data_IF_286176569419
#
_entry.id   IF_286176569419
#
_cell.length_a   1.000
_cell.length_b   1.000
_cell.length_c   1.000
_cell.angle_alpha   90.00
_cell.angle_beta   90.00
_cell.angle_gamma   90.00
#
_symmetry.space_group_name_H-M   'P 1'
#
loop_
_entity.id
_entity.type
_entity.pdbx_description
1 polymer ?
#
# COMPACT_ATOMS: atom_id res chain seq x y z
N UNK A 1 -11.91 -24.04 17.63
CA UNK A 1 -11.18 -23.20 19.03
C UNK A 1 -12.11 -22.07 19.43
N UNK A 2 -13.47 -22.92 19.21
CA UNK A 2 -14.77 -22.09 19.53
C UNK A 2 -15.37 -22.30 20.60
N UNK A 3 -15.08 -23.10 21.51
CA UNK A 3 -15.83 -23.61 23.03
C UNK A 3 -14.69 -23.63 23.86
N UNK A 4 -14.17 -22.63 24.03
CA UNK A 4 -13.12 -22.63 25.54
C UNK A 4 -12.92 -21.35 25.64
N UNK A 5 -13.46 -19.92 24.97
CA UNK A 5 -13.42 -18.49 25.09
C UNK A 5 -14.40 -17.88 25.86
N UNK A 6 -14.48 -17.49 27.27
CA UNK A 6 -15.52 -16.77 27.96
C UNK A 6 -16.19 -16.06 27.22
N UNK A 7 -17.71 -15.79 27.53
CA UNK A 7 -18.73 -14.87 26.93
C UNK A 7 -18.69 -13.42 26.47
N UNK A 8 -17.92 -13.31 28.02
CA UNK A 8 -17.58 -12.05 28.26
C UNK A 8 -16.27 -11.48 27.41
N UNK A 9 -15.54 -12.32 27.37
CA UNK A 9 -14.01 -12.09 26.10
C UNK A 9 -14.76 -11.48 24.98
N UNK A 10 -15.94 -12.37 24.47
CA UNK A 10 -16.12 -11.88 23.00
C UNK A 10 -16.83 -10.65 22.67
N UNK A 11 -17.84 -10.22 23.78
CA UNK A 11 -18.70 -9.28 24.12
C UNK A 11 -17.56 -8.37 24.56
N UNK A 12 -16.69 -7.77 25.43
CA UNK A 12 -15.45 -6.77 25.97
C UNK A 12 -14.49 -6.35 23.71
N UNK A 13 -14.23 -8.00 23.47
CA UNK A 13 -13.90 -7.76 22.13
C UNK A 13 -14.72 -7.47 21.23
N UNK A 14 -16.08 -7.13 21.01
CA UNK A 14 -17.06 -7.00 20.00
C UNK A 14 -16.93 -5.12 20.55
N UNK A 15 -16.85 -4.72 21.80
CA UNK A 15 -17.21 -3.86 22.15
C UNK A 15 -15.85 -2.66 21.57
N UNK A 16 -14.56 -3.37 22.09
CA UNK A 16 -13.53 -2.64 21.21
C UNK A 16 -13.33 -2.40 20.07
N UNK A 17 -13.78 -3.79 18.82
CA UNK A 17 -13.63 -3.73 17.98
C UNK A 17 -14.39 -2.47 17.33
N UNK A 18 -15.77 -2.40 17.71
CA UNK A 18 -17.24 -1.24 17.90
C UNK A 18 -16.27 0.46 18.24
N UNK A 19 -15.78 0.14 19.40
CA UNK A 19 -14.80 1.35 19.22
C UNK A 19 -13.79 1.55 18.24
N UNK A 20 -12.85 0.73 18.19
CA UNK A 20 -11.76 0.84 16.88
C UNK A 20 -12.29 1.35 15.90
N UNK A 21 -13.87 1.05 15.02
CA UNK A 21 -14.45 1.32 13.35
C UNK A 21 -14.64 2.86 14.08
N UNK A 22 -15.65 3.37 15.10
CA UNK A 22 -15.47 4.90 15.68
C UNK A 22 -14.74 5.72 15.75
N UNK A 23 -13.29 5.39 16.34
CA UNK A 23 -12.22 5.97 16.46
C UNK A 23 -11.90 5.95 14.94
N UNK A 24 -11.62 5.13 14.36
CA UNK A 24 -11.25 5.04 12.75
C UNK A 24 -11.64 6.27 11.87
N UNK A 25 -13.11 6.25 12.18
CA UNK A 25 -13.88 7.80 11.35
C UNK A 25 -13.65 8.77 12.46
N UNK A 26 -13.20 8.97 13.69
CA UNK A 26 -13.02 10.09 14.25
C UNK A 26 -11.56 10.71 14.56
N UNK A 27 -10.85 10.03 13.59
CA UNK A 27 -9.00 10.18 13.92
C UNK A 27 -8.92 11.54 13.45
N UNK A 28 -9.79 12.57 12.36
CA UNK A 28 -9.91 14.31 12.51
C UNK A 28 -9.97 14.82 13.67
N UNK A 29 -10.86 14.53 14.10
CA UNK A 29 -11.05 14.88 15.96
C UNK A 29 -9.63 15.04 16.46
N UNK A 30 -8.93 13.85 17.06
CA UNK A 30 -8.06 13.41 17.13
C UNK A 30 -6.27 14.55 16.81
N UNK A 31 -6.47 15.10 15.56
CA UNK A 31 -5.97 15.89 14.83
C UNK A 31 -6.12 17.69 15.32
N UNK A 32 -7.24 18.11 14.94
CA UNK A 32 -8.15 18.86 15.76
C UNK A 32 -7.38 19.01 17.54
N UNK A 33 -7.55 18.29 18.34
CA UNK A 33 -6.75 17.97 19.53
C UNK A 33 -5.20 18.89 19.36
N UNK A 34 -4.75 17.82 18.38
CA UNK A 34 -3.19 17.57 18.38
C UNK A 34 -2.54 19.18 18.58
N UNK A 35 -3.49 20.18 17.84
CA UNK A 35 -3.59 21.24 17.07
C UNK A 35 -3.70 22.23 18.62
N UNK A 36 -4.63 21.53 19.16
CA UNK A 36 -5.42 22.65 20.40
C UNK A 36 -4.60 22.21 22.17
N UNK A 37 -4.15 20.88 22.04
CA UNK A 37 -3.05 20.68 23.10
C UNK A 37 -1.77 20.40 22.86
N UNK A 38 -0.60 21.69 22.40
CA UNK A 38 0.74 21.02 22.06
C UNK A 38 1.25 20.24 22.91
N UNK A 39 1.43 20.57 24.44
CA UNK A 39 2.12 19.22 25.61
C UNK A 39 1.72 18.20 25.10
N UNK A 40 0.61 17.71 24.57
CA UNK A 40 0.12 15.60 24.22
C UNK A 40 0.15 16.05 22.70
N UNK A 41 1.09 16.96 21.91
CA UNK A 41 -0.01 17.15 20.38
C UNK A 41 1.15 15.39 19.97
N UNK A 42 2.00 14.72 20.34
CA UNK A 42 2.50 13.72 19.57
C UNK A 42 1.47 11.93 20.38
N UNK A 43 0.92 12.44 21.08
CA UNK A 43 0.08 11.24 21.40
C UNK A 43 -1.58 11.95 20.35
N UNK A 44 -1.67 12.57 20.41
CA UNK A 44 -2.77 13.08 20.05
C UNK A 44 -3.13 13.14 18.48
N UNK A 45 -1.26 13.16 17.75
CA UNK A 45 -1.33 13.17 16.38
C UNK A 45 -1.01 11.45 16.13
N UNK A 46 -0.28 10.28 17.02
CA UNK A 46 -0.20 9.42 17.02
C UNK A 46 -1.83 8.23 16.82
N UNK A 47 -2.88 8.56 18.03
CA UNK A 47 -3.81 8.72 17.75
C UNK A 47 -5.03 9.35 16.51
N UNK A 48 -4.34 10.29 16.06
CA UNK A 48 -5.10 10.86 15.05
C UNK A 48 -4.52 10.07 13.53
N UNK A 49 -3.61 9.03 13.58
CA UNK A 49 -2.94 8.48 12.61
C UNK A 49 -4.04 7.04 12.26
N UNK A 50 -4.34 6.89 11.29
CA UNK A 50 -5.88 5.82 10.46
C UNK A 50 -5.15 4.03 10.92
N UNK A 51 -3.48 4.41 10.42
CA UNK A 51 -2.79 2.97 10.46
C UNK A 51 -2.58 2.63 11.59
N UNK A 52 -2.89 3.78 13.16
CA UNK A 52 -2.60 2.95 14.51
C UNK A 52 -3.95 2.41 15.32
N UNK A 53 -5.06 2.86 14.66
CA UNK A 53 -6.22 2.78 15.19
C UNK A 53 -6.56 1.33 16.00
N UNK A 54 -6.91 0.39 15.14
CA UNK A 54 -6.80 -1.05 15.23
C UNK A 54 -5.87 -1.55 16.12
N UNK A 55 -4.27 -1.14 15.82
CA UNK A 55 -3.04 -2.38 16.69
C UNK A 55 -3.50 -0.94 17.67
N UNK A 56 -3.37 0.36 18.09
CA UNK A 56 -3.87 0.68 19.55
C UNK A 56 -5.07 -0.34 20.27
N UNK A 57 -6.04 -0.63 19.80
CA UNK A 57 -7.19 -1.03 20.49
C UNK A 57 -7.32 -2.62 20.68
N UNK A 58 -6.53 -3.30 19.84
CA UNK A 58 -5.70 -4.71 19.83
C UNK A 58 -4.69 -4.86 21.04
N UNK A 59 -3.80 -3.65 21.34
CA UNK A 59 -3.18 -3.53 22.87
C UNK A 59 -4.17 -3.65 23.95
N UNK A 60 -5.41 -3.02 23.79
CA UNK A 60 -6.23 -2.79 24.98
C UNK A 60 -6.34 -3.99 25.53
N UNK A 61 -7.07 -4.37 24.08
CA UNK A 61 -7.99 -6.19 24.33
C UNK A 61 -6.63 -7.05 24.84
N UNK A 62 -5.25 -6.56 24.66
CA UNK A 62 -4.09 -7.68 25.02
C UNK A 62 -4.05 -7.52 26.71
N UNK A 63 -3.99 -6.41 26.97
CA UNK A 63 -3.95 -5.85 28.33
C UNK A 63 -5.22 -6.52 29.22
N UNK A 64 -6.14 -6.49 28.34
CA UNK A 64 -7.25 -7.01 29.08
C UNK A 64 -7.44 -8.64 29.14
N UNK A 65 -7.04 -9.08 28.54
CA UNK A 65 -7.29 -10.61 28.49
C UNK A 65 -5.45 -10.98 29.18
N UNK A 66 -4.34 -10.36 29.61
CA UNK A 66 -3.48 -10.62 30.39
C UNK A 66 -4.07 -10.32 31.92
N UNK A 67 -4.49 -9.48 32.18
CA UNK A 67 -5.43 -9.14 33.03
C UNK A 67 -6.40 -10.08 33.81
N UNK A 68 -7.23 -10.27 32.61
CA UNK A 68 -8.06 -11.62 33.13
C UNK A 68 -8.01 -13.07 32.98
N UNK A 69 -7.29 -13.25 32.80
CA UNK A 69 -6.90 -14.84 32.18
C UNK A 69 -5.46 -14.92 32.02
N UNK A 70 -4.97 -13.96 32.69
CA UNK A 70 -3.32 -14.30 33.07
C UNK A 70 -2.41 -14.43 31.99
N UNK A 71 -1.12 -14.83 31.66
CA UNK A 71 -0.10 -14.06 30.50
C UNK A 71 -0.26 -15.40 29.92
N UNK A 72 -0.38 -16.65 30.24
CA UNK A 72 -0.56 -18.15 29.37
C UNK A 72 -1.77 -18.18 28.72
N UNK A 73 -2.84 -17.30 28.67
CA UNK A 73 -4.25 -17.78 27.83
C UNK A 73 -3.91 -16.43 27.08
N UNK A 74 -3.49 -15.18 27.12
CA UNK A 74 -3.22 -14.06 26.61
C UNK A 74 -2.37 -14.27 25.43
N UNK A 75 -1.34 -14.73 25.84
CA UNK A 75 -0.03 -15.06 24.80
C UNK A 75 -0.50 -16.18 23.83
N UNK A 76 -1.38 -17.54 24.56
CA UNK A 76 -1.81 -18.32 23.78
C UNK A 76 -2.90 -17.92 22.83
N UNK A 77 -3.76 -17.20 23.26
CA UNK A 77 -4.51 -16.23 21.77
C UNK A 77 -3.58 -15.70 20.76
N UNK A 78 -2.51 -14.44 20.82
CA UNK A 78 -1.85 -14.12 19.97
C UNK A 78 -1.33 -15.39 19.19
N UNK A 79 -0.42 -16.20 19.68
CA UNK A 79 0.19 -17.66 18.94
C UNK A 79 -0.59 -18.41 18.34
N UNK A 80 -2.24 -18.16 18.40
CA UNK A 80 -3.11 -18.39 17.86
C UNK A 80 -3.51 -17.94 16.35
N UNK A 81 -2.89 -17.03 16.26
CA UNK A 81 -3.02 -15.63 15.23
C UNK A 81 -2.34 -15.88 14.29
N UNK A 82 -3.01 -15.71 12.46
CA UNK A 82 -1.43 -15.41 11.85
C UNK A 82 -1.32 -13.98 11.48
N UNK A 83 0.01 -13.76 11.54
CA UNK A 83 0.22 -12.90 10.98
C UNK A 83 1.38 -12.58 10.18
N UNK A 84 1.05 -13.99 9.29
CA UNK A 84 1.72 -13.77 8.18
C UNK A 84 1.44 -12.32 7.05
N UNK A 85 0.17 -11.83 7.00
CA UNK A 85 -0.04 -11.20 5.95
C UNK A 85 0.27 -9.96 6.58
N UNK A 86 0.44 -9.27 7.77
CA UNK A 86 0.58 -8.14 8.20
C UNK A 86 2.21 -7.74 8.59
N UNK A 87 3.03 -8.87 8.73
CA UNK A 87 4.53 -8.62 8.29
C UNK A 87 4.88 -8.87 6.71
N UNK A 88 4.04 -9.21 5.70
CA UNK A 88 4.30 -9.40 4.35
C UNK A 88 3.88 -8.02 4.00
N UNK A 89 2.98 -7.14 4.25
CA UNK A 89 2.90 -5.99 3.89
C UNK A 89 3.59 -5.13 4.48
N UNK A 90 4.09 -4.86 5.71
CA UNK A 90 5.39 -4.32 6.02
C UNK A 90 6.67 -4.31 5.15
N UNK A 91 6.93 -5.52 4.86
CA UNK A 91 8.32 -5.95 4.34
C UNK A 91 8.05 -5.72 2.82
N UNK A 92 7.18 -5.82 1.90
CA UNK A 92 7.08 -5.04 0.64
C UNK A 92 6.72 -3.77 0.58
N UNK A 93 6.14 -3.47 1.28
CA UNK A 93 6.17 -1.55 1.25
C UNK A 93 7.98 -1.26 1.43
N UNK A 94 8.43 -1.74 2.33
CA UNK A 94 9.50 -1.54 2.67
C UNK A 94 10.57 -1.36 1.43
N UNK A 95 10.39 -2.46 0.38
CA UNK A 95 11.25 -3.18 -0.45
C UNK A 95 11.16 -2.24 -1.85
N UNK A 96 9.49 -2.24 -2.16
CA UNK A 96 8.82 -1.58 -3.27
C UNK A 96 9.07 -0.12 -3.31
N UNK A 97 9.20 0.72 -2.31
CA UNK A 97 9.07 1.98 -2.29
C UNK A 97 10.28 2.64 -2.32
N UNK A 98 11.44 1.75 -2.59
CA UNK A 98 12.73 2.28 -2.61
C UNK A 98 13.01 2.63 -4.00
N UNK A 99 14.00 3.96 -3.99
CA UNK A 99 14.38 4.65 -5.13
C UNK A 99 14.99 3.72 -6.21
N UNK A 100 15.47 2.77 -6.19
CA UNK A 100 15.75 2.03 -7.24
C UNK A 100 14.80 1.18 -7.94
N UNK A 101 14.02 0.73 -6.97
CA UNK A 101 12.75 0.30 -7.49
C UNK A 101 11.71 1.58 -8.49
N UNK A 102 11.52 2.44 -7.73
CA UNK A 102 10.89 3.18 -8.51
C UNK A 102 11.69 4.00 -9.65
N UNK A 103 13.34 3.87 -9.92
CA UNK A 103 13.93 4.04 -10.73
C UNK A 103 13.73 3.63 -11.88
N UNK A 104 13.50 2.20 -11.79
CA UNK A 104 13.23 0.79 -12.65
C UNK A 104 12.09 0.68 -13.77
N UNK A 105 10.84 1.35 -12.68
CA UNK A 105 9.27 1.38 -13.18
C UNK A 105 9.25 2.57 -13.98
N UNK A 106 10.18 3.75 -13.69
CA UNK A 106 10.21 4.70 -14.28
C UNK A 106 11.09 4.88 -15.85
N UNK A 107 12.17 4.12 -15.90
CA UNK A 107 12.78 3.54 -16.67
C UNK A 107 12.11 2.71 -18.08
N UNK A 108 11.02 1.95 -17.34
CA UNK A 108 9.95 1.18 -18.27
C UNK A 108 8.94 2.68 -19.01
N UNK A 109 8.65 3.06 -18.08
CA UNK A 109 7.65 4.48 -18.76
C UNK A 109 8.26 5.25 -19.88
N UNK A 110 9.86 5.91 -19.86
CA UNK A 110 10.61 6.34 -20.39
C UNK A 110 10.44 5.66 -22.07
N UNK A 111 10.99 4.18 -21.48
CA UNK A 111 11.53 3.25 -22.62
C UNK A 111 10.18 3.40 -23.87
N UNK A 112 9.08 3.56 -23.21
CA UNK A 112 7.47 2.72 -23.98
C UNK A 112 7.38 4.33 -24.28
N UNK A 113 7.62 5.25 -23.60
CA UNK A 113 7.33 6.79 -24.65
C UNK A 113 8.39 7.34 -25.77
N UNK A 114 9.21 6.31 -25.63
CA UNK A 114 10.68 7.22 -26.78
C UNK A 114 9.86 6.08 -27.92
N UNK A 115 8.72 5.10 -27.88
CA UNK A 115 8.31 4.47 -29.05
C UNK A 115 7.38 4.83 -29.89
N UNK A 116 6.65 5.54 -28.89
CA UNK A 116 5.87 5.90 -29.44
C UNK A 116 5.37 7.53 -29.30
N UNK A 117 5.76 7.81 -30.38
CA UNK A 117 6.22 9.76 -30.16
C UNK A 117 5.03 10.98 -30.58
N UNK A 118 3.86 11.14 -30.14
CA UNK A 118 3.18 12.16 -29.94
C UNK A 118 3.39 13.03 -29.55
N UNK A 119 3.01 14.41 -29.89
CA UNK A 119 3.27 15.75 -29.29
C UNK A 119 3.49 16.26 -28.14
N UNK A 120 3.51 17.13 -27.74
CA UNK A 120 3.92 17.49 -26.40
C UNK A 120 3.84 16.54 -25.52
N UNK A 121 3.48 16.33 -24.41
CA UNK A 121 2.98 15.86 -23.39
C UNK A 121 2.07 14.58 -23.10
N UNK A 122 1.35 14.28 -24.14
CA UNK A 122 0.13 13.09 -24.93
C UNK A 122 0.50 11.97 -24.36
N UNK A 123 1.76 11.49 -25.19
CA UNK A 123 1.89 9.86 -24.92
C UNK A 123 2.59 9.77 -23.44
N UNK A 124 3.23 10.60 -22.76
CA UNK A 124 3.52 10.37 -21.17
C UNK A 124 2.76 10.15 -20.19
N UNK A 125 1.30 11.70 -20.49
CA UNK A 125 0.48 11.50 -19.29
C UNK A 125 -0.15 10.21 -20.03
N UNK A 126 -0.13 9.39 -21.10
CA UNK A 126 -1.67 8.52 -21.31
C UNK A 126 -0.86 7.31 -20.58
N UNK A 127 0.44 7.15 -20.72
CA UNK A 127 1.50 6.23 -20.20
C UNK A 127 1.65 6.21 -18.80
N UNK A 128 1.58 7.11 -18.02
CA UNK A 128 1.41 7.45 -16.39
C UNK A 128 0.45 6.68 -15.93
N UNK A 129 -0.61 7.22 -16.87
CA UNK A 129 -2.37 6.92 -16.37
C UNK A 129 -2.58 5.61 -16.52
N UNK A 130 -1.38 4.60 -17.28
CA UNK A 130 -2.05 3.18 -17.97
C UNK A 130 -0.91 2.76 -17.15
N UNK A 131 0.36 2.70 -17.01
CA UNK A 131 1.49 2.00 -16.68
C UNK A 131 1.83 2.03 -15.63
N UNK A 132 1.67 3.34 -14.75
CA UNK A 132 2.11 3.19 -13.55
C UNK A 132 1.23 2.46 -12.60
N UNK A 133 -0.27 2.78 -12.71
CA UNK A 133 -1.36 2.19 -12.06
C UNK A 133 -1.44 1.03 -12.22
N UNK A 134 -0.75 0.09 -13.15
CA UNK A 134 -0.31 -1.34 -13.68
C UNK A 134 0.71 -2.17 -12.47
N UNK A 135 1.88 -0.87 -12.73
CA UNK A 135 2.92 -1.39 -12.18
C UNK A 135 2.66 -1.41 -10.93
N UNK A 136 1.73 -0.63 -9.95
CA UNK A 136 1.52 -0.32 -8.72
C UNK A 136 0.77 -2.60 -8.34
N UNK A 137 0.73 -3.50 -9.17
CA UNK A 137 0.21 -4.66 -8.61
C UNK A 137 1.34 -5.33 -8.58
N UNK A 138 2.56 -4.72 -9.27
CA UNK A 138 4.07 -5.45 -8.77
C UNK A 138 4.78 -4.65 -7.81
N UNK A 139 4.72 -3.63 -7.45
CA UNK A 139 5.01 -2.71 -6.00
C UNK A 139 4.44 -2.82 -5.45
N UNK A 140 3.48 -1.89 -4.69
CA UNK A 140 2.45 -1.70 -4.16
C UNK A 140 1.50 -0.16 -4.53
N UNK A 141 0.06 0.08 -3.96
CA UNK A 141 -0.34 0.91 -4.31
C UNK A 141 0.25 2.57 -3.92
N UNK A 142 0.87 2.37 -2.75
CA UNK A 142 1.58 3.41 -2.22
C UNK A 142 2.83 3.76 -2.82
N UNK A 143 3.70 3.09 -3.22
CA UNK A 143 4.70 3.38 -4.10
C UNK A 143 4.14 3.59 -5.58
N UNK A 144 3.50 3.04 -5.98
CA UNK A 144 3.19 3.33 -7.53
C UNK A 144 1.95 5.04 -7.66
N UNK A 145 1.39 5.41 -6.22
CA UNK A 145 1.15 7.10 -6.57
C UNK A 145 2.16 7.89 -6.11
N UNK A 146 3.06 7.31 -5.03
CA UNK A 146 4.24 8.26 -5.14
C UNK A 146 5.15 8.44 -6.38
N UNK A 147 5.02 7.37 -7.33
CA UNK A 147 5.93 7.62 -8.42
C UNK A 147 5.14 8.48 -10.06
N UNK A 148 3.76 8.36 -9.56
CA UNK A 148 2.74 9.10 -10.00
C UNK A 148 2.88 10.58 -9.68
N UNK A 149 2.85 10.37 -8.75
CA UNK A 149 2.86 12.47 -8.39
C UNK A 149 4.22 12.88 -8.47
N UNK A 150 5.08 11.68 -7.81
CA UNK A 150 6.16 12.62 -8.67
C UNK A 150 6.46 12.98 -10.18
N UNK A 151 6.31 11.83 -10.82
CA UNK A 151 6.09 11.86 -12.58
C UNK A 151 5.42 13.22 -13.00
N UNK A 152 4.15 13.33 -12.65
CA UNK A 152 2.94 14.35 -12.83
C UNK A 152 3.66 15.73 -12.38
N UNK A 153 4.23 15.93 -11.06
CA UNK A 153 4.62 16.91 -10.40
C UNK A 153 5.79 17.71 -11.38
N UNK A 154 6.48 16.75 -11.50
CA UNK A 154 7.82 17.26 -12.49
C UNK A 154 7.40 17.80 -13.86
N UNK A 155 6.66 17.19 -14.70
CA UNK A 155 6.45 17.03 -15.93
C UNK A 155 5.22 17.66 -16.61
N UNK A 156 3.87 17.67 -15.99
CA UNK A 156 2.89 17.94 -16.20
C UNK A 156 2.87 19.14 -15.53
N UNK A 157 2.39 19.13 -14.45
CA UNK A 157 1.81 20.43 -13.63
C UNK A 157 3.02 21.41 -12.92
N UNK A 158 4.34 20.96 -13.68
CA UNK A 158 5.50 22.33 -13.27
C UNK A 158 4.63 23.98 -14.60
N UNK A 159 4.09 22.91 -15.45
CA UNK A 159 3.71 24.24 -16.50
C UNK A 159 2.39 25.02 -15.74
N UNK A 160 2.11 25.86 -16.77
CA UNK A 160 0.50 26.72 -16.20
C UNK A 160 -0.71 25.91 -16.74
N UNK A 161 -0.96 24.41 -16.07
CA UNK A 161 -1.76 24.33 -16.55
C UNK A 161 -3.54 24.29 -16.01
N UNK A 162 -4.25 24.20 -16.58
CA UNK A 162 -5.77 24.17 -15.44
C UNK A 162 -5.98 23.51 -14.90
N UNK A 163 -6.59 24.23 -13.54
CA UNK A 163 -7.29 23.74 -12.16
C UNK A 163 -8.25 21.60 -13.00
N UNK A 164 -8.67 22.28 -13.69
CA UNK A 164 -9.68 21.05 -14.05
C UNK A 164 -8.55 19.97 -14.78
N UNK A 165 -7.52 19.86 -15.15
CA UNK A 165 -6.49 18.77 -15.48
C UNK A 165 -6.29 18.46 -13.89
N UNK A 166 -6.09 19.06 -13.57
CA UNK A 166 -5.17 18.51 -11.94
C UNK A 166 -5.97 17.44 -11.63
N UNK A 167 -7.21 17.79 -10.76
CA UNK A 167 -8.27 17.42 -10.14
C UNK A 167 -8.42 15.92 -10.86
N UNK A 168 -8.80 16.27 -12.39
CA UNK A 168 -9.43 15.29 -13.01
C UNK A 168 -8.15 13.96 -13.05
N UNK A 169 -7.10 14.51 -13.74
CA UNK A 169 -5.65 13.62 -13.63
C UNK A 169 -5.65 12.84 -12.20
N UNK A 170 -6.04 13.55 -10.84
CA UNK A 170 -6.01 12.57 -10.09
C UNK A 170 -7.22 12.29 -9.58
N UNK A 171 -7.74 12.16 -9.83
CA UNK A 171 -9.30 11.27 -9.95
C UNK A 171 -8.97 9.72 -10.42
N UNK A 172 -8.60 10.21 -11.58
CA UNK A 172 -8.74 8.99 -13.01
C UNK A 172 -7.07 8.67 -12.39
N UNK A 173 -6.18 8.78 -11.77
CA UNK A 173 -5.37 8.31 -11.28
C UNK A 173 -5.40 7.71 -10.37
N UNK A 174 -6.21 8.20 -9.11
CA UNK A 174 -6.18 7.11 -7.77
C UNK A 174 -7.30 5.95 -8.31
N UNK A 175 -8.41 6.23 -8.64
CA UNK A 175 -9.50 5.29 -10.12
C UNK A 175 -8.54 4.12 -10.01
N UNK A 176 -7.61 4.37 -10.87
CA UNK A 176 -6.54 3.75 -12.05
C UNK A 176 -6.13 2.80 -10.83
N UNK A 177 -5.29 3.34 -9.83
CA UNK A 177 -3.96 2.67 -9.10
C UNK A 177 -5.16 1.53 -8.42
N UNK A 178 -6.09 2.25 -7.66
CA UNK A 178 -7.12 1.17 -6.88
C UNK A 178 -7.48 -0.10 -7.59
N UNK A 179 -8.01 -0.02 -9.14
CA UNK A 179 -8.27 -0.78 -9.66
C UNK A 179 -7.24 -1.41 -10.30
N UNK A 180 -5.91 -1.09 -10.84
CA UNK A 180 -5.06 -1.66 -11.39
C UNK A 180 -4.50 -2.75 -10.40
N UNK A 181 -4.45 -2.61 -9.26
CA UNK A 181 -3.98 -3.20 -8.25
C UNK A 181 -4.18 -4.34 -8.04
N UNK A 182 -5.68 -5.18 -8.83
CA UNK A 182 -6.31 -6.36 -8.98
C UNK A 182 -5.68 -6.99 -10.39
N UNK A 183 -4.66 -6.77 -10.81
CA UNK A 183 -3.90 -7.92 -11.46
C UNK A 183 -2.85 -8.75 -10.96
N UNK A 184 -2.57 -8.58 -9.88
CA UNK A 184 -2.05 -9.67 -8.81
C UNK A 184 -2.51 -10.00 -7.76
N UNK A 185 -1.99 -10.91 -6.68
CA UNK A 185 -3.01 -10.82 -5.32
C UNK A 185 -2.31 -10.22 -4.28
N UNK A 186 -1.10 -9.91 -4.79
CA UNK A 186 -0.13 -9.26 -3.44
C UNK A 186 0.19 -7.52 -3.44
N UNK A 187 -0.54 -6.86 -4.38
CA UNK A 187 -1.18 -5.61 -4.67
C UNK A 187 -1.32 -4.74 -3.46
N UNK A 188 -2.90 -5.51 -3.14
CA UNK A 188 -3.78 -4.56 -2.45
C UNK A 188 -3.93 -5.84 -1.29
N UNK A 189 -3.80 -5.30 -0.15
CA UNK A 189 -4.20 -5.91 1.31
C UNK A 189 -5.34 -7.14 1.12
N UNK A 190 -6.63 -6.33 0.57
CA UNK A 190 -7.44 -7.15 0.83
C UNK A 190 -7.46 -8.49 0.24
N UNK A 191 -7.36 -8.07 -0.78
CA UNK A 191 -6.76 -9.55 -1.70
C UNK A 191 -5.72 -10.66 -1.40
N UNK A 192 -5.20 -10.11 -1.00
CA UNK A 192 -3.72 -10.57 -0.38
C UNK A 192 -4.63 -11.64 1.26
N UNK A 193 -5.29 -11.06 1.80
CA UNK A 193 -5.73 -11.74 2.74
C UNK A 193 -6.53 -12.43 2.66
N UNK A 194 -7.51 -12.77 1.31
CA UNK A 194 -8.02 -13.93 0.92
C UNK A 194 -7.77 -14.52 0.01
N UNK A 195 -6.77 -14.35 -0.71
CA UNK A 195 -6.25 -15.30 -1.59
C UNK A 195 -5.70 -16.58 -1.23
N UNK A 196 -5.47 -17.04 -0.48
CA UNK A 196 -4.81 -18.24 0.52
C UNK A 196 -6.45 -18.93 0.68
N UNK A 197 -7.29 -18.47 1.33
CA UNK A 197 -8.80 -19.05 1.63
C UNK A 197 -9.34 -18.93 -0.16
N UNK A 198 -9.70 -18.54 -1.08
CA UNK A 198 -10.13 -18.35 -2.33
C UNK A 198 -9.63 -18.99 -3.36
N UNK A 199 -8.44 -19.46 -3.34
CA UNK A 199 -6.88 -19.70 -3.98
C UNK A 199 -6.89 -18.21 -5.19
N UNK A 200 -6.77 -17.62 -5.15
CA UNK A 200 -6.52 -16.60 -5.74
C UNK A 200 -4.97 -16.16 -6.08
N UNK A 201 -4.61 -17.01 -6.53
CA UNK A 201 -3.44 -17.26 -7.16
C UNK A 201 -2.89 -16.26 -8.46
N UNK A 202 -1.83 -15.66 -8.32
CA UNK A 202 -1.51 -14.78 -9.88
C UNK A 202 -2.47 -15.15 -11.48
N UNK A 203 -2.36 -16.85 -11.25
CA UNK A 203 -3.21 -17.09 -12.13
C UNK A 203 -4.48 -16.88 -12.38
N UNK A 204 -5.11 -16.86 -11.11
CA UNK A 204 -6.71 -16.65 -11.35
C UNK A 204 -7.07 -14.98 -11.11
N UNK A 205 -6.22 -14.53 -10.62
CA UNK A 205 -6.18 -12.83 -10.34
C UNK A 205 -5.91 -12.24 -12.10
N UNK A 206 -4.99 -12.70 -12.53
CA UNK A 206 -4.82 -12.16 -14.23
C UNK A 206 -5.84 -12.74 -14.81
N UNK A 207 -6.71 -13.61 -15.19
CA UNK A 207 -7.47 -14.60 -15.96
C UNK A 207 -8.44 -13.61 -15.51
N UNK A 208 -9.24 -14.01 -14.21
CA UNK A 208 -10.49 -13.28 -14.06
C UNK A 208 -10.61 -11.90 -13.71
N UNK A 209 -9.42 -10.91 -13.57
CA UNK A 209 -9.95 -9.48 -12.72
C UNK A 209 -8.81 -8.59 -13.65
N UNK A 210 -7.78 -9.11 -14.09
CA UNK A 210 -6.51 -8.34 -14.32
C UNK A 210 -6.78 -7.81 -15.51
N UNK A 211 -7.08 -8.49 -16.50
CA UNK A 211 -7.21 -8.12 -18.15
C UNK A 211 -8.43 -7.18 -17.47
N UNK A 212 -9.06 -7.52 -17.49
CA UNK A 212 -10.69 -6.28 -17.40
C UNK A 212 -10.23 -5.35 -16.43
N UNK A 213 -9.59 -4.92 -15.47
CA UNK A 213 -8.71 -3.90 -14.90
C UNK A 213 -7.75 -2.92 -15.78
N UNK A 214 -6.92 -4.22 -16.50
CA UNK A 214 -5.96 -3.33 -17.57
C UNK A 214 -6.71 -2.56 -18.63
N UNK A 215 -8.30 -2.93 -19.18
CA UNK A 215 -9.16 -2.62 -19.88
C UNK A 215 -9.72 -1.04 -19.08
N UNK A 216 -10.23 -1.54 -18.05
CA UNK A 216 -10.52 0.00 -17.50
C UNK A 216 -10.03 0.97 -17.31
N UNK A 217 -8.71 0.78 -16.76
CA UNK A 217 -7.35 1.41 -16.96
C UNK A 217 -6.83 2.26 -17.97
N UNK A 218 -6.90 1.68 -18.83
CA UNK A 218 -6.87 2.12 -20.22
C UNK A 218 -7.72 3.12 -20.78
N UNK A 219 -9.34 2.32 -20.77
CA UNK A 219 -10.43 3.81 -21.01
C UNK A 219 -10.31 4.62 -20.41
N UNK A 220 -10.13 4.58 -19.08
CA UNK A 220 -9.88 6.17 -18.13
C UNK A 220 -9.49 6.97 -18.42
N UNK A 221 -7.62 6.58 -18.62
CA UNK A 221 -6.82 7.18 -19.18
C UNK A 221 -6.74 7.50 -20.34
N UNK A 222 -7.30 6.89 -21.65
CA UNK A 222 -7.59 7.44 -22.95
C UNK A 222 -8.69 9.03 -22.86
N UNK A 223 -9.66 7.99 -21.81
CA UNK A 223 -10.56 9.57 -21.85
C UNK A 223 -10.15 10.66 -21.45
N UNK A 224 -9.38 10.74 -20.58
CA UNK A 224 -8.39 11.93 -19.59
C UNK A 224 -7.87 12.56 -20.32
N UNK A 225 -6.81 11.52 -21.26
CA UNK A 225 -5.96 12.36 -22.56
C UNK A 225 -6.80 12.82 -23.63
N UNK A 226 -8.06 12.07 -24.14
CA UNK A 226 -8.45 12.85 -25.54
C UNK A 226 -9.28 14.25 -24.55
N UNK A 227 -10.13 14.20 -23.54
CA UNK A 227 -10.38 15.85 -23.09
C UNK A 227 -9.49 16.63 -22.43
N UNK A 228 -8.44 16.31 -22.45
CA UNK A 228 -7.46 17.73 -22.67
C UNK A 228 -6.22 17.74 -23.73
N UNK A 229 -6.24 17.00 -24.86
CA UNK A 229 -5.54 16.46 -25.58
C UNK A 229 -4.81 17.79 -26.34
N UNK A 230 -5.70 18.75 -26.44
CA UNK A 230 -5.03 20.33 -26.92
C UNK A 230 -3.97 20.96 -25.47
N UNK A 231 -4.49 20.63 -24.51
CA UNK A 231 -3.44 21.34 -23.46
C UNK A 231 -2.45 20.45 -23.30
N UNK A 232 -2.38 19.54 -23.68
CA UNK A 232 -1.42 18.22 -23.30
C UNK A 232 -0.43 18.64 -24.27
N UNK A 233 -0.84 18.94 -25.85
CA UNK A 233 -0.47 18.96 -26.82
C UNK A 233 0.51 20.33 -27.11
N UNK A 234 0.65 21.13 -26.52
CA UNK A 234 0.57 22.81 -26.03
C UNK A 234 1.93 22.50 -25.09
N UNK A 235 2.22 21.41 -24.37
CA UNK A 235 3.02 21.14 -23.22
C UNK A 235 4.03 21.41 -23.78
N UNK A 236 5.75 21.73 -23.74
CA UNK A 236 6.86 21.69 -24.13
C UNK A 236 6.71 19.78 -23.83
N UNK A 237 7.59 19.12 -24.60
CA UNK A 237 7.40 17.17 -24.20
C UNK A 237 8.80 17.66 -23.58
N UNK A 238 8.21 16.85 -22.22
CA UNK A 238 8.75 16.15 -21.14
C UNK A 238 10.78 16.07 -21.86
N UNK A 239 11.70 16.92 -20.75
CA UNK A 239 12.83 16.23 -20.74
C UNK A 239 12.97 14.38 -20.24
N UNK A 240 13.59 13.22 -20.72
CA UNK A 240 13.75 12.32 -20.24
C UNK A 240 13.95 12.29 -18.99
N UNK A 241 13.12 10.86 -18.52
CA UNK A 241 12.99 10.32 -16.88
C UNK A 241 13.97 10.79 -16.04
N UNK A 242 15.16 10.98 -16.13
CA UNK A 242 16.40 11.44 -15.96
C UNK A 242 17.47 12.83 -16.19
N UNK A 243 16.80 13.90 -16.02
CA UNK A 243 17.36 15.14 -15.19
C UNK A 243 17.07 14.85 -13.33
N UNK A 244 18.11 14.01 -12.96
CA UNK A 244 17.98 13.86 -11.50
C UNK A 244 18.39 15.56 -10.72
N UNK A 245 17.80 15.81 -10.07
CA UNK A 245 18.45 17.27 -9.18
C UNK A 245 19.97 17.01 -9.04
N UNK A 246 21.13 17.95 -9.82
CA UNK A 246 22.16 17.76 -9.47
C UNK A 246 23.13 16.99 -8.50
N UNK A 247 22.01 16.75 -7.54
CA UNK A 247 22.72 16.43 -6.20
C UNK A 247 22.18 14.77 -5.66
N UNK A 248 21.34 14.33 -7.27
CA UNK A 248 21.44 12.77 -6.71
C UNK A 248 21.77 11.74 -8.00
N UNK A 249 22.30 10.98 -7.31
CA UNK A 249 23.23 10.30 -7.97
C UNK A 249 21.96 8.69 -8.30
N UNK A 250 22.04 8.84 -9.88
CA UNK A 250 21.13 7.34 -9.83
C UNK A 250 21.93 6.25 -9.77
N UNK A 251 20.63 4.96 -9.61
CA UNK A 251 21.20 3.75 -9.12
C UNK A 251 21.71 3.40 -10.31
N UNK A 252 22.91 1.97 -10.09
CA UNK A 252 23.31 1.41 -11.15
C UNK A 252 22.62 0.39 -11.41
N UNK A 253 22.70 -0.53 -12.67
CA UNK A 253 21.90 -1.62 -13.06
C UNK A 253 21.74 -2.36 -11.94
N UNK A 254 23.64 -2.47 -11.09
CA UNK A 254 23.80 -3.91 -10.73
C UNK A 254 22.57 -3.83 -8.73
N UNK A 255 22.48 -2.29 -8.67
CA UNK A 255 22.29 -1.74 -6.77
C UNK A 255 20.00 -2.40 -7.66
N UNK A 256 19.92 -1.59 -8.63
CA UNK A 256 18.82 -2.19 -8.92
C UNK A 256 18.39 -3.83 -9.01
N UNK A 257 19.32 -4.52 -9.99
CA UNK A 257 19.07 -5.86 -9.83
C UNK A 257 18.93 -6.50 -8.36
N UNK A 258 19.65 -6.05 -7.65
CA UNK A 258 19.94 -6.80 -6.33
C UNK A 258 18.61 -6.42 -5.47
N UNK A 259 17.92 -5.18 -5.77
CA UNK A 259 16.38 -4.63 -5.46
C UNK A 259 15.46 -5.22 -5.83
N UNK A 260 15.38 -5.82 -7.37
CA UNK A 260 13.72 -6.69 -7.94
C UNK A 260 14.39 -7.84 -7.25
N UNK A 261 15.79 -8.60 -7.16
CA UNK A 261 16.14 -9.91 -6.74
C UNK A 261 15.22 -10.29 -5.11
N UNK A 262 15.52 -8.88 -4.13
CA UNK A 262 14.72 -9.12 -2.83
C UNK A 262 13.36 -8.94 -3.16
N UNK A 263 12.75 -7.63 -3.76
CA UNK A 263 11.48 -7.96 -3.89
C UNK A 263 11.13 -9.55 -4.59
N UNK A 264 11.43 -9.93 -5.31
CA UNK A 264 11.14 -11.15 -5.89
C UNK A 264 11.12 -12.18 -4.86
N UNK A 265 11.80 -12.07 -4.12
CA UNK A 265 12.50 -13.30 -2.99
C UNK A 265 11.26 -13.62 -1.94
N UNK A 266 10.91 -12.31 -1.30
CA UNK A 266 10.20 -11.92 -0.43
C UNK A 266 8.76 -11.96 -0.94
N UNK A 267 8.44 -11.93 -2.12
CA UNK A 267 6.82 -12.28 -2.98
C UNK A 267 6.78 -13.89 -2.96
N UNK A 268 8.08 -14.48 -3.81
CA UNK A 268 8.21 -15.78 -3.62
C UNK A 268 7.85 -16.69 -2.53
N UNK A 269 8.35 -16.26 -1.11
CA UNK A 269 8.39 -16.60 0.24
C UNK A 269 7.37 -15.76 0.98
N UNK A 270 6.39 -15.17 0.36
CA UNK A 270 5.46 -14.88 1.50
C UNK A 270 4.29 -15.02 2.34
N UNK A 271 4.40 -16.52 1.90
CA UNK A 271 3.98 -17.55 2.79
C UNK A 271 5.00 -18.02 4.06
N UNK A 272 5.93 -17.45 4.24
CA UNK A 272 6.86 -17.97 5.09
C UNK A 272 7.73 -16.88 6.13
N UNK A 273 6.80 -16.46 6.74
CA UNK A 273 7.32 -15.08 7.85
C UNK A 273 9.05 -15.51 8.10
N UNK A 274 9.03 -16.37 8.84
CA UNK A 274 10.50 -17.03 9.20
C UNK A 274 11.70 -17.26 7.83
N UNK A 275 11.93 -16.89 7.28
CA UNK A 275 12.30 -16.34 5.75
C UNK A 275 12.25 -15.08 5.28
N UNK A 276 11.15 -14.63 4.70
CA UNK A 276 11.28 -13.23 4.44
C UNK A 276 11.15 -11.96 5.39
N UNK A 277 11.52 -12.24 6.77
CA UNK A 277 11.50 -11.16 7.47
C UNK A 277 13.40 -11.52 7.92
N UNK A 278 13.96 -12.35 7.90
CA UNK A 278 15.75 -12.31 7.44
C UNK A 278 15.64 -11.93 6.57
N UNK A 279 15.35 -12.00 5.22
CA UNK A 279 15.47 -11.15 4.02
C UNK A 279 15.49 -9.73 3.67
N UNK A 280 14.24 -9.14 4.85
CA UNK A 280 14.08 -8.06 4.68
C UNK A 280 15.28 -7.02 5.56
N UNK A 281 15.72 -7.72 6.98
CA UNK A 281 16.61 -7.13 7.67
C UNK A 281 17.68 -6.97 6.50
N UNK A 282 18.16 -8.34 5.73
CA UNK A 282 19.56 -8.20 5.29
C UNK A 282 19.02 -7.05 4.16
N UNK A 283 17.70 -6.70 3.41
CA UNK A 283 17.75 -5.79 2.50
C UNK A 283 18.01 -4.42 3.43
N UNK A 284 17.28 -4.30 4.31
CA UNK A 284 17.37 -2.80 4.98
C UNK A 284 18.86 -2.74 5.42
N UNK A 285 20.33 -4.03 6.08
CA UNK A 285 21.44 -3.54 5.84
C UNK A 285 22.19 -2.78 4.59
N UNK A 286 21.82 -4.02 3.49
CA UNK A 286 22.02 -3.65 1.91
C UNK A 286 21.90 -2.14 1.49
N UNK A 287 20.76 -1.59 1.74
CA UNK A 287 20.14 -0.53 1.43
C UNK A 287 21.14 0.56 2.52
N UNK A 288 20.86 0.42 3.86
CA UNK A 288 21.36 1.15 4.66
C UNK A 288 23.36 1.14 4.38
N UNK A 289 23.96 0.35 3.54
CA UNK A 289 25.60 -0.07 3.55
C UNK A 289 25.46 1.29 1.97
N UNK A 290 24.36 0.77 0.95
CA UNK A 290 24.60 1.67 -0.29
C UNK A 290 23.60 3.19 -0.09
N UNK A 291 23.79 3.86 0.99
CA UNK A 291 22.63 5.09 1.19
C UNK A 291 22.82 5.99 0.23
N UNK A 292 23.97 6.12 -0.61
CA UNK A 292 23.87 6.99 -1.79
C UNK A 292 23.02 6.60 -3.14
N UNK A 293 22.54 5.49 -3.08
CA UNK A 293 21.75 5.54 -3.50
C UNK A 293 20.00 5.19 -3.47
N UNK A 294 19.67 5.76 -1.88
CA UNK A 294 18.59 5.09 -1.58
C UNK A 294 17.86 6.66 -0.62
N UNK A 295 16.81 6.87 -0.79
CA UNK A 295 16.02 7.59 0.38
C UNK A 295 15.55 7.23 1.43
N UNK A 296 15.03 7.59 2.27
CA UNK A 296 14.53 7.53 3.58
C UNK A 296 14.11 5.80 3.08
N UNK A 297 13.85 4.87 3.65
CA UNK A 297 13.24 3.41 3.64
C UNK A 297 11.19 3.99 4.08
N UNK A 298 10.69 3.17 3.87
CA UNK A 298 8.92 3.89 4.21
C UNK A 298 9.20 2.39 5.52
N UNK A 299 9.95 2.42 6.62
CA UNK A 299 10.08 1.85 7.54
C UNK A 299 8.64 2.08 8.43
N UNK A 300 8.40 3.68 8.75
CA UNK A 300 7.58 3.76 9.71
C UNK A 300 6.23 3.65 9.00
N UNK A 301 5.99 3.74 7.79
CA UNK A 301 4.87 3.78 6.52
C UNK A 301 4.30 2.38 7.07
N UNK A 302 5.32 1.39 6.74
CA UNK A 302 5.67 0.05 6.24
C UNK A 302 4.89 -0.83 7.72
N UNK A 303 5.50 0.32 8.69
CA UNK A 303 5.03 -0.53 10.12
C UNK A 303 3.71 0.22 10.69
N UNK A 304 3.08 0.94 10.72
CA UNK A 304 1.96 1.52 10.75
C UNK A 304 0.92 0.66 10.30
N UNK A 305 1.05 0.52 8.60
CA UNK A 305 0.23 -0.26 8.17
C UNK A 305 0.56 -2.03 8.40
N UNK A 306 1.67 -2.53 8.70
CA UNK A 306 1.24 -3.53 9.42
C UNK A 306 1.09 -3.51 10.60
N UNK A 307 1.22 -2.43 11.85
CA UNK A 307 -0.05 -2.67 13.02
C UNK A 307 -1.07 -2.61 12.74
N UNK A 308 -1.88 -1.81 11.68
CA UNK A 308 -2.86 -1.81 11.61
C UNK A 308 -3.67 -3.65 11.19
N UNK A 309 -3.11 -4.15 10.33
CA UNK A 309 -3.42 -5.12 9.51
C UNK A 309 -3.14 -6.40 11.12
N UNK A 310 -2.25 -6.24 11.87
CA UNK A 310 -2.06 -7.36 12.71
C UNK A 310 -3.08 -6.96 13.85
N UNK A 311 -3.76 -5.40 14.27
CA UNK A 311 -4.71 -5.36 15.02
C UNK A 311 -5.73 -5.58 14.43
N UNK A 312 -6.22 -5.44 13.43
CA UNK A 312 -7.38 -6.15 12.71
C UNK A 312 -7.36 -7.81 12.69
N UNK A 313 -6.15 -8.56 12.39
CA UNK A 313 -6.08 -10.08 12.69
C UNK A 313 -6.36 -10.14 14.23
N UNK A 314 -5.99 -9.43 15.42
CA UNK A 314 -6.41 -9.43 16.79
C UNK A 314 -7.64 -9.18 17.33
N UNK A 315 -8.71 -7.86 16.77
CA UNK A 315 -9.64 -7.92 17.44
C UNK A 315 -10.61 -8.48 16.30
N UNK A 316 -10.50 -8.52 15.33
CA UNK A 316 -11.38 -9.56 13.77
C UNK A 316 -11.25 -11.03 14.54
N UNK A 317 -10.34 -11.37 15.29
CA UNK A 317 -10.00 -12.78 15.46
C UNK A 317 -11.33 -13.09 16.62
N UNK A 318 -11.32 -12.09 17.22
CA UNK A 318 -12.61 -12.24 18.77
C UNK A 318 -14.02 -12.08 17.68
N UNK A 319 -14.19 -11.92 16.73
CA UNK A 319 -15.28 -11.45 16.40
C UNK A 319 -16.05 -12.17 15.27
N UNK A 320 -15.77 -13.76 15.15
CA UNK A 320 -16.10 -14.70 14.33
C UNK A 320 -17.46 -15.48 14.36
N UNK A 321 -17.71 -15.26 16.22
CA UNK A 321 -18.70 -15.87 16.66
C UNK A 321 -20.56 -15.20 16.14
N UNK A 322 -20.18 -14.28 15.94
CA UNK A 322 -21.23 -13.33 15.18
C UNK A 322 -21.29 -12.97 14.03
N UNK A 323 -19.91 -12.74 13.30
CA UNK A 323 -19.56 -12.29 11.90
C UNK A 323 -19.91 -13.54 11.39
N UNK A 324 -18.99 -14.35 11.48
CA UNK A 324 -19.36 -15.94 10.39
C UNK A 324 -20.56 -16.24 10.07
N UNK A 325 -21.55 -16.35 10.79
CA UNK A 325 -22.63 -16.74 10.77
C UNK A 325 -23.58 -15.34 10.03
N UNK A 326 -23.22 -14.31 10.23
CA UNK A 326 -24.05 -13.23 9.42
C UNK A 326 -23.54 -13.74 8.10
N UNK A 327 -22.63 -13.41 7.92
CA UNK A 327 -21.72 -13.77 6.43
C UNK A 327 -22.09 -14.86 5.78
N UNK A 328 -21.85 -16.08 6.36
CA UNK A 328 -22.56 -17.24 5.63
C UNK A 328 -24.31 -17.60 5.24
N UNK A 329 -24.94 -16.58 5.69
CA UNK A 329 -26.41 -16.38 5.65
C UNK A 329 -26.60 -15.31 4.42
N UNK A 330 -25.60 -14.61 3.94
CA UNK A 330 -25.78 -13.71 3.22
C UNK A 330 -25.33 -14.45 1.67
N UNK A 331 -26.59 -14.96 0.93
CA UNK A 331 -26.53 -15.65 -0.46
C UNK A 331 -25.93 -14.48 -1.41
N UNK A 332 -25.13 -15.05 -2.32
CA UNK A 332 -23.96 -14.28 -3.52
C UNK A 332 -25.02 -13.76 -4.75
#
# INVERSE_FOLDING_TARGET
MTDSTPAYVQYVGAALFAIAVIHTFSTKFFEGLAHRQPAHAGLWHLLGEVEVVFGFWAMVLMVFLFATLGQHEAVGYIDSRDFTEPLFVFAIMVIAGTRPILQAAGDVVNGLERALPLPGAIMFYLLLLVLVPLLGSFITEPAAMTLAALLLRDRIFRAEVSLRLKYLTLGVLFVNVSIGGTLTHFAAPPVLMVASTWQWDLGFMFTHFGWKAAIAVAINAVGATLMFRRELAGLARPAAVDTPDPTQQRAPLSVIGIHLLFLVAVVVFAHHPAVFIPLLLFFVGFATAYARYQDALMLKEGMLVGFFLGGLVVLGGLQQWWLQPLLTRMDA
#
